data_IF_310861144280
#
_entry.id   IF_310861144280
#
_cell.length_a   1.000
_cell.length_b   1.000
_cell.length_c   1.000
_cell.angle_alpha   90.00
_cell.angle_beta   90.00
_cell.angle_gamma   90.00
#
_symmetry.space_group_name_H-M   'P 1'
#
loop_
_entity.id
_entity.type
_entity.pdbx_description
1 polymer ?
#
# COMPACT_ATOMS: atom_id res chain seq x y z
N UNK A 1 0.16 15.85 -25.36
CA UNK A 1 0.37 14.87 -24.11
C UNK A 1 0.50 15.54 -23.56
N UNK A 2 1.38 15.49 -22.22
CA UNK A 2 2.01 16.30 -21.04
C UNK A 2 1.78 17.78 -21.24
N UNK A 3 1.93 18.77 -22.49
CA UNK A 3 2.33 19.73 -22.68
C UNK A 3 0.32 20.52 -22.13
N UNK A 4 -0.54 19.35 -22.69
CA UNK A 4 -2.11 19.66 -22.75
C UNK A 4 -3.09 19.30 -21.65
N UNK A 5 -1.74 18.39 -20.87
CA UNK A 5 -2.43 18.41 -19.05
C UNK A 5 -2.32 19.58 -18.85
N UNK A 6 -1.30 20.20 -18.55
CA UNK A 6 -0.63 21.56 -18.31
C UNK A 6 -1.57 23.09 -18.21
N UNK A 7 -1.68 22.73 -19.94
CA UNK A 7 -2.70 23.55 -20.43
C UNK A 7 -3.52 23.88 -19.72
N UNK A 8 -4.48 22.62 -19.78
CA UNK A 8 -5.72 22.30 -19.14
C UNK A 8 -5.90 22.27 -17.73
N UNK A 9 -4.89 22.45 -16.45
CA UNK A 9 -4.61 23.01 -14.91
C UNK A 9 -4.48 25.07 -15.30
N UNK A 10 -3.71 25.36 -16.57
CA UNK A 10 -3.26 26.57 -16.25
C UNK A 10 -5.00 27.25 -16.77
N UNK A 11 -5.75 26.74 -17.18
CA UNK A 11 -6.94 27.26 -17.64
C UNK A 11 -7.77 27.19 -16.60
N UNK A 12 -8.24 26.61 -15.67
CA UNK A 12 -8.96 26.26 -14.69
C UNK A 12 -9.08 27.38 -13.71
N UNK A 13 -10.10 27.96 -13.33
CA UNK A 13 -10.39 29.36 -12.90
C UNK A 13 -9.58 29.18 -11.59
N UNK A 14 -9.56 27.93 -10.64
CA UNK A 14 -9.31 28.12 -9.29
C UNK A 14 -7.55 28.11 -9.75
N UNK A 15 -7.23 28.28 -10.32
CA UNK A 15 -5.38 28.38 -10.87
C UNK A 15 -5.52 29.72 -11.08
N UNK A 16 -5.94 30.73 -11.67
CA UNK A 16 -5.71 31.95 -12.28
C UNK A 16 -5.66 32.57 -11.07
N UNK A 17 -6.04 32.64 -10.30
CA UNK A 17 -5.84 33.47 -8.83
C UNK A 17 -4.45 33.59 -8.19
N UNK A 18 -3.45 32.89 -9.06
CA UNK A 18 -2.01 31.99 -8.65
C UNK A 18 -1.11 32.89 -9.60
N UNK A 19 0.36 33.07 -9.48
CA UNK A 19 1.24 33.48 -10.52
C UNK A 19 1.44 32.50 -11.48
N UNK A 20 1.10 32.61 -12.69
CA UNK A 20 1.43 31.50 -13.69
C UNK A 20 2.99 31.00 -13.83
N UNK A 21 3.66 31.95 -13.79
CA UNK A 21 5.12 31.30 -13.07
C UNK A 21 5.46 30.45 -12.35
N UNK A 22 4.84 30.97 -10.94
CA UNK A 22 4.78 29.88 -9.85
C UNK A 22 4.23 28.66 -9.94
N UNK A 23 2.86 28.37 -10.71
CA UNK A 23 1.75 27.02 -11.35
C UNK A 23 3.06 26.36 -12.27
N UNK A 24 3.25 27.37 -12.85
CA UNK A 24 4.34 26.79 -14.31
C UNK A 24 5.27 25.81 -13.39
N UNK A 25 6.03 26.33 -12.26
CA UNK A 25 7.36 25.55 -11.41
C UNK A 25 6.38 23.92 -10.79
N UNK A 26 5.50 24.37 -10.59
CA UNK A 26 5.11 23.07 -9.28
C UNK A 26 4.76 22.25 -10.76
N UNK A 27 3.67 22.66 -11.68
CA UNK A 27 3.71 21.38 -13.23
C UNK A 27 5.02 21.00 -13.72
N UNK A 28 6.02 21.90 -13.79
CA UNK A 28 7.02 20.89 -13.98
C UNK A 28 7.73 20.25 -12.49
N UNK A 29 7.08 20.41 -11.96
CA UNK A 29 7.69 19.34 -10.68
C UNK A 29 7.13 18.10 -10.58
N UNK A 30 5.68 18.40 -11.07
CA UNK A 30 4.58 16.87 -11.13
C UNK A 30 5.11 16.04 -12.39
N UNK A 31 5.37 16.96 -13.37
CA UNK A 31 5.33 16.05 -14.46
C UNK A 31 6.45 15.33 -14.79
N UNK A 32 6.32 13.69 -15.08
CA UNK A 32 6.38 12.54 -15.35
C UNK A 32 5.93 12.35 -16.22
N UNK A 33 7.20 10.96 -17.21
CA UNK A 33 7.00 10.71 -17.89
C UNK A 33 7.14 8.56 -17.80
N UNK A 34 5.93 8.24 -17.65
CA UNK A 34 5.63 6.66 -17.62
C UNK A 34 6.27 6.11 -19.39
N UNK A 35 7.35 5.13 -18.84
CA UNK A 35 7.99 4.42 -19.84
C UNK A 35 7.22 2.55 -20.09
N UNK A 36 6.35 2.56 -20.09
CA UNK A 36 5.49 1.00 -19.40
C UNK A 36 7.04 0.19 -19.83
N UNK A 37 7.62 -0.29 -20.83
CA UNK A 37 8.36 -1.16 -21.21
C UNK A 37 9.73 -1.37 -20.85
N UNK A 38 10.28 -0.11 -20.09
CA UNK A 38 11.60 0.13 -19.18
C UNK A 38 11.22 -0.33 -18.13
N UNK A 39 9.87 -0.13 -17.23
CA UNK A 39 9.10 -0.27 -15.74
C UNK A 39 9.05 -2.01 -16.10
N UNK A 40 8.31 -2.33 -16.99
CA UNK A 40 8.61 -3.73 -16.84
C UNK A 40 10.01 -4.21 -16.75
N UNK A 41 11.34 -3.79 -17.80
CA UNK A 41 12.18 -4.02 -17.39
C UNK A 41 13.07 -3.96 -15.74
N UNK A 42 12.48 -2.62 -14.80
CA UNK A 42 12.99 -3.03 -13.68
C UNK A 42 12.80 -4.45 -12.91
N UNK A 43 11.72 -4.99 -13.23
CA UNK A 43 12.25 -6.43 -12.38
C UNK A 43 13.33 -7.17 -12.72
N UNK A 44 14.58 -6.61 -13.28
CA UNK A 44 16.07 -7.32 -14.16
C UNK A 44 16.67 -7.06 -12.84
N UNK A 45 16.92 -5.67 -12.87
CA UNK A 45 17.43 -4.99 -11.62
C UNK A 45 17.34 -5.26 -10.30
N UNK A 46 16.43 -5.44 -9.96
CA UNK A 46 15.35 -5.49 -8.92
C UNK A 46 15.49 -6.97 -8.66
N UNK A 47 15.51 -7.94 -9.62
CA UNK A 47 15.42 -9.77 -9.96
C UNK A 47 15.78 -9.73 -8.11
N UNK A 48 16.88 -9.80 -8.19
CA UNK A 48 17.84 -10.45 -6.78
C UNK A 48 16.77 -10.43 -5.36
N UNK A 49 15.48 -9.22 -5.64
CA UNK A 49 14.91 -8.85 -4.27
C UNK A 49 13.05 -9.49 -4.91
N UNK A 50 13.28 -9.31 -5.56
CA UNK A 50 11.69 -9.17 -6.52
C UNK A 50 11.73 -10.73 -6.89
N UNK A 51 12.35 -11.64 -7.50
CA UNK A 51 12.76 -13.16 -7.15
C UNK A 51 12.08 -13.81 -5.83
N UNK A 52 12.54 -13.06 -4.87
CA UNK A 52 11.94 -13.71 -3.17
C UNK A 52 10.57 -13.16 -2.61
N UNK A 53 10.03 -12.48 -3.63
CA UNK A 53 8.83 -12.33 -3.12
C UNK A 53 8.11 -12.81 -4.36
N UNK A 54 7.17 -14.14 -4.22
CA UNK A 54 6.24 -14.57 -4.62
C UNK A 54 4.93 -13.64 -4.64
N UNK A 55 4.69 -13.65 -6.21
CA UNK A 55 3.26 -12.75 -6.16
C UNK A 55 2.00 -13.48 -6.20
N UNK A 56 1.31 -13.86 -5.37
CA UNK A 56 -0.23 -13.79 -5.30
C UNK A 56 -0.83 -12.74 -5.68
N UNK A 57 -2.13 -13.25 -6.31
CA UNK A 57 -3.60 -12.15 -6.88
C UNK A 57 -4.49 -13.11 -5.92
N UNK A 58 -5.58 -12.17 -5.83
CA UNK A 58 -7.15 -12.84 -5.46
C UNK A 58 -8.02 -11.96 -6.28
N UNK A 59 -9.26 -12.34 -6.57
CA UNK A 59 -10.47 -11.66 -7.03
C UNK A 59 -9.95 -10.54 -8.34
N UNK A 60 -8.89 -10.99 -9.30
CA UNK A 60 -8.68 -10.79 -10.46
C UNK A 60 -9.52 -9.96 -11.23
N UNK A 61 -11.09 -10.99 -11.32
CA UNK A 61 -11.82 -10.49 -12.44
C UNK A 61 -12.94 -9.53 -11.84
N UNK A 62 -12.43 -8.95 -10.63
CA UNK A 62 -13.13 -7.02 -10.25
C UNK A 62 -12.39 -6.34 -11.10
N UNK A 63 -10.78 -6.57 -11.23
CA UNK A 63 -10.46 -5.76 -12.11
C UNK A 63 -10.80 -5.54 -13.59
N UNK A 64 -10.45 -6.76 -13.89
CA UNK A 64 -11.03 -7.04 -15.51
C UNK A 64 -12.86 -6.79 -15.77
N UNK A 65 -13.38 -6.59 -14.89
CA UNK A 65 -14.76 -5.93 -15.14
C UNK A 65 -14.31 -4.44 -15.11
N UNK A 66 -13.80 -3.62 -14.20
CA UNK A 66 -14.02 -2.67 -13.99
C UNK A 66 -13.23 -1.79 -15.41
N UNK A 67 -12.10 -2.23 -15.41
CA UNK A 67 -11.22 -1.73 -17.02
C UNK A 67 -11.58 -1.71 -18.01
N UNK A 68 -12.75 -2.83 -18.31
CA UNK A 68 -13.72 -2.32 -19.70
C UNK A 68 -14.66 -1.44 -19.64
N UNK A 69 -15.09 -0.89 -18.61
CA UNK A 69 -16.37 -0.17 -18.48
C UNK A 69 -16.00 1.39 -18.03
N UNK A 70 -14.93 0.94 -16.94
CA UNK A 70 -14.36 2.14 -16.44
C UNK A 70 -13.12 2.94 -16.52
N UNK A 71 -13.12 3.94 -16.05
CA UNK A 71 -11.60 4.88 -15.47
C UNK A 71 -11.77 4.31 -14.24
N UNK A 72 -10.55 3.59 -13.70
CA UNK A 72 -9.93 2.73 -12.35
C UNK A 72 -8.98 3.99 -11.67
N UNK A 73 -9.66 3.64 -10.47
CA UNK A 73 -8.38 4.44 -9.64
C UNK A 73 -8.41 3.46 -8.63
N UNK A 74 -7.15 2.70 -7.96
CA UNK A 74 -6.67 1.57 -7.46
C UNK A 74 -6.27 2.40 -5.72
N UNK A 75 -6.78 1.70 -5.27
CA UNK A 75 -6.34 2.59 -3.56
C UNK A 75 -6.14 1.17 -2.61
N UNK A 76 -4.87 1.20 -1.99
CA UNK A 76 -3.94 -0.09 -1.87
C UNK A 76 -3.89 0.85 -0.12
N UNK A 77 -3.47 -0.42 0.97
CA UNK A 77 -3.01 -0.45 2.36
C UNK A 77 -1.21 -0.05 1.81
N UNK A 78 -0.42 0.47 2.53
CA UNK A 78 0.96 0.72 2.02
C UNK A 78 1.72 -0.17 2.95
N UNK A 79 2.54 -1.24 2.95
CA UNK A 79 3.37 -2.05 3.92
C UNK A 79 5.22 -1.80 3.38
N UNK A 80 5.17 -2.18 1.88
CA UNK A 80 6.60 -2.32 1.84
C UNK A 80 7.43 -1.11 0.73
N UNK A 81 8.73 -0.69 0.70
CA UNK A 81 8.88 -0.21 -0.68
C UNK A 81 8.93 -1.14 -2.46
N UNK A 82 8.52 -2.49 -1.91
CA UNK A 82 7.98 -3.21 -2.81
C UNK A 82 6.52 -3.70 -3.46
N UNK A 83 5.49 -2.69 -2.12
CA UNK A 83 4.32 -2.28 -3.06
C UNK A 83 4.42 -2.09 -4.59
N UNK A 84 4.80 -0.33 -4.64
CA UNK A 84 4.42 0.29 -6.07
C UNK A 84 5.37 -0.35 -6.89
N UNK A 85 5.81 -1.84 -6.79
CA UNK A 85 6.60 -2.85 -7.80
C UNK A 85 5.26 -4.31 -7.99
N UNK A 86 5.25 -4.71 -6.64
CA UNK A 86 4.40 -6.31 -6.80
C UNK A 86 3.12 -5.83 -7.08
N UNK A 87 2.55 -4.53 -7.13
CA UNK A 87 0.71 -4.51 -7.18
C UNK A 87 0.68 -4.47 -8.90
N UNK A 88 1.94 -3.02 -9.48
CA UNK A 88 1.29 -3.23 -10.52
C UNK A 88 2.10 -4.20 -11.61
N UNK A 89 3.11 -5.04 -10.99
CA UNK A 89 3.66 -6.20 -11.94
C UNK A 89 2.50 -7.54 -11.75
N UNK A 90 2.01 -7.33 -11.04
CA UNK A 90 0.41 -8.38 -10.38
C UNK A 90 -0.35 -8.03 -11.33
N UNK A 91 -0.48 -6.66 -12.29
CA UNK A 91 -1.73 -5.94 -13.21
C UNK A 91 -0.93 -6.48 -14.48
N UNK A 92 0.33 -6.17 -14.55
CA UNK A 92 0.94 -6.35 -15.69
C UNK A 92 0.89 -7.99 -16.20
N UNK A 93 1.19 -9.00 -15.17
CA UNK A 93 1.10 -10.38 -15.28
C UNK A 93 0.47 -10.76 -15.72
N UNK A 94 -0.65 -9.79 -15.98
CA UNK A 94 -2.45 -10.75 -16.35
C UNK A 94 -2.79 -9.48 -17.50
N UNK A 95 -2.11 -8.77 -17.88
CA UNK A 95 -2.57 -8.11 -19.30
C UNK A 95 -3.04 -6.90 -19.03
N UNK A 96 -3.17 -6.59 -17.49
CA UNK A 96 -3.68 -5.23 -17.19
C UNK A 96 -2.67 -4.06 -17.37
N UNK A 97 -2.77 -2.85 -17.62
CA UNK A 97 -1.55 -1.94 -18.25
C UNK A 97 -1.30 -1.40 -16.84
N UNK A 98 -0.79 -1.12 -16.15
CA UNK A 98 -0.07 -0.61 -14.82
C UNK A 98 -0.21 0.87 -14.98
N UNK A 99 -1.38 1.07 -13.73
CA UNK A 99 -1.59 2.74 -13.90
C UNK A 99 -1.02 3.34 -13.09
N UNK A 100 -0.69 5.03 -13.65
CA UNK A 100 0.20 5.82 -12.93
C UNK A 100 0.39 5.69 -11.37
N UNK A 101 1.17 6.51 -10.87
CA UNK A 101 1.21 6.76 -9.45
C UNK A 101 1.85 7.40 -8.83
N UNK A 102 1.52 7.63 -7.51
CA UNK A 102 2.07 8.92 -6.87
C UNK A 102 3.13 8.47 -5.80
N UNK A 103 4.33 8.77 -5.86
CA UNK A 103 5.65 8.72 -4.94
C UNK A 103 6.06 10.08 -4.17
N UNK A 104 6.36 10.00 -3.12
CA UNK A 104 6.92 11.26 -2.31
C UNK A 104 7.86 11.84 -2.50
N UNK A 105 7.73 13.10 -2.80
CA UNK A 105 9.00 13.79 -3.33
C UNK A 105 10.11 13.36 -2.96
N UNK A 106 10.59 12.85 -1.70
CA UNK A 106 11.74 12.38 -1.15
C UNK A 106 12.73 11.35 -1.63
N UNK A 107 11.85 10.79 -2.40
CA UNK A 107 12.48 9.19 -3.61
C UNK A 107 12.93 10.12 -4.90
N UNK A 108 13.05 11.24 -5.00
CA UNK A 108 13.64 12.08 -6.54
C UNK A 108 14.95 12.71 -6.18
N UNK A 109 15.54 12.31 -5.32
CA UNK A 109 17.35 12.47 -5.36
C UNK A 109 18.20 12.35 -5.89
N UNK A 110 19.05 12.15 -6.79
CA UNK A 110 19.99 11.50 -7.40
C UNK A 110 19.27 10.29 -8.59
N UNK A 111 19.86 9.43 -9.20
CA UNK A 111 20.13 8.54 -9.88
C UNK A 111 18.52 7.61 -9.61
N UNK A 112 18.09 7.41 -8.41
CA UNK A 112 16.49 7.06 -8.37
C UNK A 112 15.83 8.17 -8.56
N UNK A 113 15.56 9.57 -8.68
CA UNK A 113 14.77 10.38 -9.12
C UNK A 113 14.56 10.46 -10.32
N UNK A 114 15.77 9.68 -11.42
CA UNK A 114 15.56 10.38 -12.67
C UNK A 114 14.66 8.97 -13.25
N UNK A 115 15.14 7.55 -12.20
CA UNK A 115 13.76 6.66 -12.39
C UNK A 115 12.97 6.60 -12.71
N UNK A 116 12.83 7.30 -11.07
CA UNK A 116 11.32 7.51 -10.57
C UNK A 116 10.21 8.28 -12.04
N UNK A 117 10.79 9.65 -12.63
CA UNK A 117 10.50 10.63 -13.16
C UNK A 117 10.10 10.02 -14.62
N UNK A 118 11.20 9.02 -14.75
CA UNK A 118 11.25 8.89 -16.53
C UNK A 118 10.94 7.39 -16.79
N UNK A 119 11.10 6.70 -16.00
CA UNK A 119 10.75 5.38 -16.15
C UNK A 119 9.56 4.96 -15.57
N UNK A 120 9.21 5.19 -14.02
CA UNK A 120 8.01 4.52 -13.14
C UNK A 120 7.09 5.58 -13.72
N UNK A 121 6.90 6.47 -14.16
CA UNK A 121 6.06 7.93 -14.25
C UNK A 121 5.20 8.72 -12.90
N UNK A 122 6.00 7.77 -11.74
CA UNK A 122 5.40 8.24 -10.70
C UNK A 122 5.22 9.93 -10.47
N UNK A 123 4.36 10.32 -10.03
CA UNK A 123 3.35 11.58 -9.52
C UNK A 123 4.30 12.10 -8.33
N UNK A 124 5.38 13.34 -8.40
CA UNK A 124 6.23 13.58 -7.21
C UNK A 124 5.41 14.18 -6.11
N UNK A 125 4.95 13.99 -5.15
CA UNK A 125 4.02 14.57 -4.04
C UNK A 125 4.94 15.30 -2.85
N UNK A 126 5.19 16.27 -2.60
CA UNK A 126 4.78 16.90 -1.11
C UNK A 126 4.33 16.53 -0.42
N UNK A 127 4.89 15.97 0.72
CA UNK A 127 4.04 15.29 1.57
C UNK A 127 4.16 16.57 2.62
N UNK A 128 2.78 16.63 3.56
CA UNK A 128 2.65 18.15 4.41
C UNK A 128 3.03 19.74 3.57
N UNK A 129 3.00 19.81 2.32
CA UNK A 129 2.90 21.16 2.17
C UNK A 129 1.60 21.40 2.62
N UNK A 130 1.91 23.07 2.98
CA UNK A 130 0.84 23.88 3.21
C UNK A 130 0.90 25.24 2.25
N UNK A 131 1.29 25.37 1.47
CA UNK A 131 1.36 26.22 0.06
C UNK A 131 -0.16 25.59 -0.86
N UNK A 132 -0.97 27.03 -0.69
CA UNK A 132 -2.40 26.86 -1.07
C UNK A 132 -2.09 26.62 -2.58
N UNK A 133 -1.34 27.27 -3.43
CA UNK A 133 -0.65 27.39 -4.60
C UNK A 133 -0.62 26.02 -5.26
N UNK A 134 0.59 25.21 -4.79
CA UNK A 134 0.85 23.70 -4.57
C UNK A 134 -0.15 23.15 -4.56
N UNK A 135 -1.24 22.95 -3.65
CA UNK A 135 -2.44 22.25 -3.19
C UNK A 135 -2.79 21.99 -4.39
N UNK A 136 -3.65 23.17 -4.45
CA UNK A 136 -4.74 23.93 -5.71
C UNK A 136 -4.21 23.04 -7.39
N UNK A 137 -2.80 23.72 -7.55
CA UNK A 137 -2.28 22.62 -8.71
C UNK A 137 -1.87 21.46 -8.83
N UNK A 138 -1.64 20.83 -7.60
CA UNK A 138 -1.97 19.10 -7.78
C UNK A 138 -3.16 18.80 -7.53
N UNK A 139 -4.15 19.17 -6.91
CA UNK A 139 -5.52 18.61 -7.13
C UNK A 139 -6.03 18.86 -8.27
N UNK A 140 -5.79 20.11 -9.33
CA UNK A 140 -5.84 20.39 -10.77
C UNK A 140 -5.32 19.55 -11.75
N UNK A 141 -4.07 18.94 -11.00
CA UNK A 141 -3.19 17.69 -12.32
C UNK A 141 -3.48 16.69 -11.78
N UNK A 142 -3.62 16.16 -10.72
CA UNK A 142 -4.17 14.93 -10.42
C UNK A 142 -6.22 14.25 -11.27
N UNK A 143 -6.44 16.28 -11.43
CA UNK A 143 -8.01 15.20 -11.92
C UNK A 143 -7.55 15.45 -13.32
N UNK A 144 -6.64 16.39 -14.34
CA UNK A 144 -6.35 15.65 -15.39
C UNK A 144 -5.72 14.42 -15.91
N UNK A 145 -4.92 13.93 -14.91
CA UNK A 145 -4.10 13.09 -15.19
C UNK A 145 -5.22 12.07 -14.83
N UNK A 146 -6.38 11.99 -14.28
CA UNK A 146 -7.89 10.49 -14.57
C UNK A 146 -8.47 10.58 -15.33
N UNK A 147 -8.23 11.51 -15.69
CA UNK A 147 -9.46 12.22 -17.25
C UNK A 147 -8.90 10.96 -18.08
N UNK A 148 -7.54 11.12 -18.38
CA UNK A 148 -6.83 9.98 -19.21
C UNK A 148 -6.25 8.86 -19.00
N UNK A 149 -6.01 8.78 -17.51
CA UNK A 149 -4.77 7.36 -17.34
C UNK A 149 -5.64 6.78 -15.85
N UNK A 150 -5.55 5.94 -15.64
CA UNK A 150 -6.20 4.77 -14.24
C UNK A 150 -4.98 5.25 -13.70
N UNK A 151 -5.39 5.89 -12.06
CA UNK A 151 -4.25 6.02 -10.81
C UNK A 151 -4.28 4.92 -10.13
N UNK A 152 -3.29 5.20 -9.28
CA UNK A 152 -2.94 4.05 -8.12
C UNK A 152 -2.35 5.16 -7.12
N UNK A 153 -3.08 4.91 -6.10
CA UNK A 153 -2.76 5.44 -4.95
C UNK A 153 -2.75 5.02 -3.68
N UNK A 154 -2.20 5.59 -2.29
CA UNK A 154 -2.12 4.88 -0.99
C UNK A 154 -3.31 5.90 -0.26
N UNK A 155 -4.16 5.41 0.27
CA UNK A 155 -4.67 6.31 0.99
C UNK A 155 -4.29 6.83 2.53
N UNK A 156 -3.25 5.65 2.81
CA UNK A 156 -2.64 6.03 4.27
C UNK A 156 -1.69 7.29 3.85
N UNK A 157 -1.26 7.30 2.73
CA UNK A 157 0.02 8.27 2.59
C UNK A 157 1.10 8.18 2.99
N UNK A 158 1.47 7.02 3.30
CA UNK A 158 2.71 6.46 3.47
C UNK A 158 2.97 4.91 3.99
N UNK A 159 3.66 4.37 4.01
CA UNK A 159 3.95 3.09 4.51
C UNK A 159 3.58 3.12 6.28
N UNK A 160 3.16 1.93 6.70
CA UNK A 160 2.73 1.66 8.09
C UNK A 160 3.97 0.88 8.73
N UNK A 161 4.68 2.22 9.09
CA UNK A 161 5.48 1.63 10.02
C UNK A 161 5.23 0.88 11.53
N UNK A 162 3.83 0.71 12.04
CA UNK A 162 3.24 0.18 13.26
C UNK A 162 2.53 -1.33 12.76
N UNK A 163 2.58 -2.06 11.38
CA UNK A 163 1.89 -2.97 10.40
C UNK A 163 0.53 -2.54 10.89
N UNK A 164 0.24 -1.34 11.61
CA UNK A 164 -1.50 -1.17 11.43
C UNK A 164 -1.72 -0.65 10.06
N UNK A 165 -3.63 -1.11 10.02
CA UNK A 165 -3.98 -0.46 8.76
C UNK A 165 -4.39 0.98 9.24
N UNK A 166 -3.73 2.25 8.43
CA UNK A 166 -3.89 3.83 9.01
C UNK A 166 -4.99 4.13 8.78
N UNK A 167 -5.18 5.41 8.93
CA UNK A 167 -7.18 6.08 8.16
C UNK A 167 -6.33 6.59 7.23
N UNK A 168 -7.68 6.76 6.07
CA UNK A 168 -7.62 7.09 4.98
C UNK A 168 -7.03 9.18 5.32
N UNK A 169 -6.32 9.33 4.45
CA UNK A 169 -6.36 10.79 4.03
C UNK A 169 -7.40 10.85 2.80
N UNK A 170 -7.99 12.07 2.90
CA UNK A 170 -8.72 12.69 1.76
C UNK A 170 -8.14 13.66 0.37
N UNK A 171 -6.90 13.72 1.02
CA UNK A 171 -6.03 14.82 -0.25
C UNK A 171 -6.14 14.28 -1.72
N UNK A 172 -5.42 13.46 -1.88
CA UNK A 172 -5.54 12.52 -3.35
C UNK A 172 -6.93 12.15 -3.35
N UNK A 173 -7.74 11.47 -2.78
CA UNK A 173 -8.91 11.37 -3.01
C UNK A 173 -9.95 12.30 -3.69
N UNK A 174 -9.56 13.67 -3.08
CA UNK A 174 -10.62 15.00 -3.20
C UNK A 174 -10.16 15.13 -4.58
N UNK A 175 -9.01 14.97 -4.93
CA UNK A 175 -7.97 15.82 -6.45
C UNK A 175 -8.62 14.52 -7.31
N UNK A 176 -8.71 13.47 -7.43
CA UNK A 176 -9.86 12.28 -7.97
C UNK A 176 -10.95 13.17 -8.11
N UNK A 177 -11.81 12.68 -7.41
CA UNK A 177 -12.97 13.27 -7.35
C UNK A 177 -13.44 14.07 -8.55
N UNK A 178 -12.05 15.31 -7.80
CA UNK A 178 -12.38 16.87 -9.20
C UNK A 178 -12.09 16.28 -10.73
N UNK A 179 -12.26 14.60 -10.95
CA UNK A 179 -12.13 14.77 -12.00
C UNK A 179 -13.66 15.26 -12.55
N UNK A 180 -14.04 14.89 -11.47
CA UNK A 180 -15.84 14.82 -12.75
C UNK A 180 -16.42 13.89 -13.20
N UNK A 181 -15.69 12.63 -13.14
CA UNK A 181 -15.90 11.79 -14.58
C UNK A 181 -16.60 10.77 -14.15
N UNK A 182 -18.20 10.38 -14.99
CA UNK A 182 -18.79 9.67 -14.40
C UNK A 182 -18.61 8.25 -14.33
N UNK A 183 -18.12 7.88 -15.38
CA UNK A 183 -17.76 6.69 -15.36
C UNK A 183 -16.62 6.01 -14.59
N UNK A 184 -16.26 6.85 -13.55
CA UNK A 184 -15.03 6.77 -12.43
C UNK A 184 -15.50 5.77 -11.72
N UNK A 185 -14.53 4.54 -10.97
CA UNK A 185 -14.36 3.63 -10.30
C UNK A 185 -13.20 3.42 -9.28
N UNK A 186 -13.64 3.84 -7.83
CA UNK A 186 -12.46 3.25 -7.33
C UNK A 186 -12.41 1.77 -6.90
N UNK A 187 -11.12 0.77 -7.46
CA UNK A 187 -11.08 -0.56 -7.05
C UNK A 187 -10.30 -0.48 -5.74
N UNK A 188 -10.69 -1.19 -4.36
CA UNK A 188 -10.30 -0.94 -3.28
C UNK A 188 -9.00 -2.47 -3.51
N UNK A 189 -8.17 -2.12 -3.04
CA UNK A 189 -6.57 -3.87 -3.28
C UNK A 189 -6.41 -3.77 -1.89
N UNK A 190 -5.66 -4.86 -1.40
CA UNK A 190 -4.77 -4.92 -0.61
C UNK A 190 -3.71 -5.70 -0.59
N UNK A 191 -2.27 -5.55 -0.04
CA UNK A 191 -1.47 -6.19 0.05
C UNK A 191 -1.13 -6.97 1.37
N UNK A 192 -0.94 -7.98 1.28
CA UNK A 192 0.07 -8.48 2.80
C UNK A 192 1.08 -9.41 2.14
N UNK A 193 2.10 -9.60 3.08
CA UNK A 193 3.20 -10.61 3.29
C UNK A 193 3.19 -11.23 4.30
N UNK A 194 3.93 -12.67 3.75
CA UNK A 194 4.05 -13.07 4.87
C UNK A 194 5.21 -12.67 5.73
N UNK A 195 6.19 -12.04 4.99
CA UNK A 195 7.39 -11.63 5.69
C UNK A 195 8.16 -9.76 4.43
N UNK A 196 7.59 -8.72 5.26
CA UNK A 196 8.15 -7.51 4.27
C UNK A 196 9.69 -7.37 5.01
N UNK A 197 10.46 -7.66 3.67
CA UNK A 197 11.85 -7.58 3.40
C UNK A 197 13.02 -6.50 4.46
N UNK A 198 12.06 -5.17 4.94
CA UNK A 198 12.56 -4.07 5.63
C UNK A 198 11.82 -4.21 7.35
N UNK A 199 11.05 -5.25 7.63
CA UNK A 199 10.71 -4.96 8.61
C UNK A 199 11.15 -4.80 9.66
N UNK A 200 12.27 -4.72 10.22
CA UNK A 200 12.58 -4.62 11.40
C UNK A 200 13.33 -3.12 11.78
N UNK A 201 14.11 -2.55 9.82
CA UNK A 201 13.97 -0.66 10.36
C UNK A 201 12.36 -0.07 10.16
N UNK A 202 11.40 -0.86 9.49
CA UNK A 202 10.51 0.02 9.44
C UNK A 202 9.69 -0.35 10.90
N UNK A 203 9.28 -1.49 11.49
CA UNK A 203 8.99 -1.54 13.01
C UNK A 203 9.75 -0.16 14.48
N UNK A 204 10.85 -0.17 13.79
CA UNK A 204 11.85 0.52 14.48
C UNK A 204 12.10 2.24 14.17
N UNK A 205 11.57 2.11 13.92
CA UNK A 205 11.14 3.74 13.01
C UNK A 205 10.07 4.29 13.71
N UNK A 206 8.97 3.97 13.92
CA UNK A 206 7.72 3.93 15.01
C UNK A 206 8.46 4.24 16.75
N UNK A 207 8.86 3.95 17.06
CA UNK A 207 9.58 3.53 18.00
C UNK A 207 10.44 4.82 18.11
N UNK A 208 11.48 5.38 16.94
CA UNK A 208 12.51 6.40 17.21
C UNK A 208 11.75 7.50 16.73
N UNK A 209 11.00 7.99 16.13
CA UNK A 209 9.94 8.47 15.55
C UNK A 209 10.54 9.75 14.68
N UNK A 210 11.69 8.68 13.83
CA UNK A 210 12.70 9.34 12.81
C UNK A 210 12.63 8.04 11.41
N UNK A 211 12.79 8.83 10.49
CA UNK A 211 12.80 8.72 9.46
C UNK A 211 14.11 8.01 8.95
N UNK A 212 14.33 6.98 8.36
CA UNK A 212 15.76 6.36 7.95
C UNK A 212 15.71 6.61 6.66
N UNK A 213 17.38 6.74 6.29
CA UNK A 213 17.56 7.07 4.89
C UNK A 213 17.28 5.67 3.71
N UNK A 214 16.41 5.71 3.04
CA UNK A 214 16.62 4.67 1.76
C UNK A 214 17.34 3.42 1.26
N UNK A 215 18.41 4.29 1.73
CA UNK A 215 20.03 3.48 1.40
C UNK A 215 19.55 1.95 2.67
N UNK A 216 19.49 2.56 3.76
CA UNK A 216 19.58 1.74 5.00
C UNK A 216 18.23 0.20 4.80
N UNK A 217 17.19 1.00 4.44
CA UNK A 217 16.08 -0.30 4.02
C UNK A 217 16.27 -0.82 3.02
N UNK A 218 17.03 -0.34 1.94
CA UNK A 218 17.44 -1.01 0.58
C UNK A 218 18.65 -2.31 1.20
N UNK A 219 19.33 -1.81 1.47
CA UNK A 219 20.47 -2.67 2.73
C UNK A 219 19.62 -3.93 3.45
N UNK A 220 19.29 -3.70 3.80
CA UNK A 220 18.03 -4.72 4.59
C UNK A 220 17.32 -5.90 3.61
N UNK A 221 16.49 -4.94 2.84
CA UNK A 221 16.31 -5.78 1.78
C UNK A 221 17.25 -6.55 1.19
N UNK A 222 18.12 -6.28 0.81
CA UNK A 222 19.47 -6.78 -0.36
C UNK A 222 19.83 -7.86 0.55
N UNK A 223 20.03 -7.78 2.32
CA UNK A 223 20.77 -9.11 3.19
C UNK A 223 19.75 -9.89 3.20
N UNK A 224 18.57 -9.51 2.83
CA UNK A 224 17.27 -10.64 3.52
C UNK A 224 16.93 -11.39 2.32
N UNK A 225 17.21 -10.72 1.06
CA UNK A 225 17.02 -11.92 -0.51
C UNK A 225 18.16 -12.43 -0.91
N UNK A 226 19.23 -12.65 0.08
CA UNK A 226 19.16 -13.63 0.31
C UNK A 226 19.27 -15.42 1.02
N UNK A 227 18.41 -15.87 0.52
CA UNK A 227 18.44 -16.78 1.71
C UNK A 227 16.70 -16.67 2.48
N UNK A 228 16.04 -15.88 1.86
CA UNK A 228 14.90 -16.06 2.46
C UNK A 228 13.79 -15.86 1.13
N UNK A 229 12.21 -16.38 1.57
CA UNK A 229 11.09 -16.32 0.50
C UNK A 229 10.09 -16.29 1.44
N UNK A 230 9.31 -15.23 0.55
CA UNK A 230 8.03 -14.14 1.06
C UNK A 230 6.74 -14.47 -0.09
N UNK A 231 5.62 -14.70 0.35
CA UNK A 231 4.49 -14.50 -0.72
C UNK A 231 4.02 -13.00 -0.44
N UNK A 232 3.50 -12.15 -1.21
CA UNK A 232 2.99 -11.19 -1.48
C UNK A 232 1.91 -11.64 -1.93
N UNK A 233 0.39 -11.68 -1.26
CA UNK A 233 -1.12 -11.48 -1.83
C UNK A 233 -1.68 -9.57 -2.13
N UNK A 234 -1.74 -9.90 -3.05
CA UNK A 234 -2.90 -8.62 -3.99
C UNK A 234 -4.41 -9.45 -4.18
N UNK A 235 -4.63 -8.41 -2.99
CA UNK A 235 -6.45 -9.03 -3.05
C UNK A 235 -7.42 -8.12 -3.42
N UNK A 236 -7.59 -8.23 -4.79
CA UNK A 236 -8.48 -7.06 -5.04
C UNK A 236 -10.08 -7.23 -4.68
N UNK A 237 -11.09 -5.58 -4.62
CA UNK A 237 -12.33 -5.61 -4.05
C UNK A 237 -13.18 -5.00 -5.32
N UNK A 238 -14.56 -5.60 -5.29
CA UNK A 238 -15.89 -4.99 -6.09
C UNK A 238 -15.18 -3.20 -6.00
N UNK A 239 -15.79 -2.83 -7.51
CA UNK A 239 -15.29 -1.47 -7.69
C UNK A 239 -16.61 -0.63 -6.99
N UNK A 240 -15.77 0.54 -6.02
CA UNK A 240 -17.06 1.31 -5.83
C UNK A 240 -17.21 2.54 -6.64
N UNK A 241 -18.22 2.67 -6.85
CA UNK A 241 -18.55 3.97 -7.69
C UNK A 241 -18.82 4.93 -6.83
N UNK A 242 -17.90 5.87 -7.71
CA UNK A 242 -18.15 7.31 -6.36
C UNK A 242 -19.27 8.07 -7.00
N UNK A 243 -20.11 7.82 -8.56
CA UNK A 243 -21.56 8.13 -8.64
C UNK A 243 -22.14 8.38 -7.28
N UNK A 244 -22.52 10.06 -7.11
CA UNK A 244 -23.58 10.54 -5.64
C UNK A 244 -22.52 11.28 -4.43
N UNK A 245 -21.22 10.73 -4.94
CA UNK A 245 -20.56 11.45 -3.69
C UNK A 245 -20.32 13.07 -4.28
N UNK A 246 -20.60 13.77 -3.64
CA UNK A 246 -20.14 15.82 -3.69
C UNK A 246 -18.90 15.54 -3.47
N UNK A 247 -18.48 16.23 -4.06
CA UNK A 247 -16.86 16.63 -3.80
C UNK A 247 -16.05 17.91 -2.97
N UNK A 248 -17.59 18.70 -2.90
CA UNK A 248 -17.68 19.72 -2.36
C UNK A 248 -18.18 19.60 -0.75
N UNK A 249 -19.00 18.38 -0.46
CA UNK A 249 -19.35 17.86 0.83
C UNK A 249 -18.25 17.39 1.31
N UNK A 250 -17.49 17.75 2.64
CA UNK A 250 -16.68 16.91 3.89
C UNK A 250 -17.09 15.72 3.84
N UNK A 251 -18.55 15.73 4.27
CA UNK A 251 -18.66 14.26 4.59
C UNK A 251 -18.60 13.53 4.00
N UNK A 252 -19.38 13.86 2.29
CA UNK A 252 -19.42 12.50 1.73
C UNK A 252 -18.42 12.11 1.23
N UNK A 253 -16.79 12.82 1.06
CA UNK A 253 -15.30 12.37 0.86
C UNK A 253 -15.21 11.71 2.04
N UNK A 254 -15.40 12.25 3.70
CA UNK A 254 -15.05 11.34 4.36
C UNK A 254 -15.57 10.11 4.74
N UNK A 255 -16.72 9.76 4.18
CA UNK A 255 -17.41 8.81 4.25
C UNK A 255 -17.02 7.29 2.92
N UNK A 256 -16.70 8.24 1.39
CA UNK A 256 -16.15 7.44 0.76
C UNK A 256 -14.72 6.72 0.87
N UNK A 257 -13.63 7.80 1.82
CA UNK A 257 -12.46 7.20 1.98
C UNK A 257 -12.62 6.54 3.48
N UNK A 258 -13.75 6.49 4.18
CA UNK A 258 -14.08 5.06 5.51
C UNK A 258 -14.51 3.78 4.46
N UNK A 259 -15.36 4.03 3.77
CA UNK A 259 -15.42 2.63 3.08
C UNK A 259 -14.63 2.62 2.59
N UNK A 260 -13.78 3.05 1.82
CA UNK A 260 -12.63 2.64 0.81
C UNK A 260 -11.48 1.72 2.03
N UNK A 261 -11.26 3.07 2.90
CA UNK A 261 -10.54 1.64 4.35
C UNK A 261 -10.83 0.72 4.86
N UNK A 262 -12.38 0.49 4.97
CA UNK A 262 -13.46 -0.61 5.65
C UNK A 262 -12.89 -1.64 4.37
N UNK A 263 -13.45 -1.44 3.37
CA UNK A 263 -13.00 -2.23 1.89
C UNK A 263 -11.75 -3.30 1.87
N UNK A 264 -10.57 -1.91 2.27
CA UNK A 264 -8.80 -2.40 1.60
C UNK A 264 -8.83 -3.66 3.29
N UNK A 265 -9.44 -3.18 4.38
CA UNK A 265 -9.26 -4.23 5.59
C UNK A 265 -9.68 -5.05 5.77
N UNK A 266 -11.44 -4.87 4.79
CA UNK A 266 -11.63 -6.60 4.91
C UNK A 266 -11.18 -7.46 3.64
N UNK A 267 -10.70 -6.59 2.91
CA UNK A 267 -9.40 -7.77 1.45
C UNK A 267 -8.57 -8.47 2.16
N UNK A 268 -7.89 -7.63 3.31
CA UNK A 268 -6.49 -7.85 3.86
C UNK A 268 -6.22 -9.48 4.24
N UNK A 269 -5.48 -10.32 3.46
CA UNK A 269 -5.11 -11.58 3.72
C UNK A 269 -4.61 -11.65 5.64
N UNK A 270 -5.23 -12.58 5.80
CA UNK A 270 -4.52 -13.12 7.20
C UNK A 270 -3.76 -14.01 6.79
N UNK A 271 -2.57 -13.79 7.21
CA UNK A 271 -1.54 -14.69 7.19
C UNK A 271 -0.75 -15.64 8.61
N UNK A 272 -0.06 -16.30 8.27
CA UNK A 272 0.51 -17.46 9.75
C UNK A 272 0.92 -16.78 10.26
N UNK A 273 2.05 -16.04 9.53
CA UNK A 273 3.01 -14.77 10.43
C UNK A 273 2.36 -14.09 11.22
N UNK A 274 0.93 -13.57 10.93
CA UNK A 274 0.26 -12.11 11.30
C UNK A 274 -0.67 -12.82 12.93
N UNK A 275 -1.45 -14.24 12.58
CA UNK A 275 -1.96 -15.05 13.77
C UNK A 275 -1.17 -15.49 14.64
N UNK A 276 0.25 -15.97 14.27
CA UNK A 276 1.21 -16.49 15.42
C UNK A 276 1.71 -15.78 15.84
N UNK A 277 2.19 -14.19 15.15
CA UNK A 277 2.15 -12.88 16.31
C UNK A 277 1.77 -12.44 16.78
N UNK A 278 0.68 -12.74 17.12
CA UNK A 278 -0.83 -11.86 17.35
C UNK A 278 -0.99 -13.13 18.56
N UNK A 279 -1.26 -14.17 18.67
CA UNK A 279 -1.13 -15.26 20.00
C UNK A 279 -0.33 -15.31 20.35
N UNK A 280 1.23 -14.87 20.25
CA UNK A 280 1.91 -15.10 21.01
C UNK A 280 2.09 -14.54 22.29
N UNK A 281 3.28 -14.76 23.01
CA UNK A 281 3.06 -14.34 24.34
C UNK A 281 4.79 -14.03 24.48
N UNK A 282 5.48 -13.53 25.47
CA UNK A 282 6.84 -13.27 25.90
C UNK A 282 7.19 -14.97 25.96
N UNK A 283 6.65 -16.04 26.22
CA UNK A 283 7.47 -17.04 25.83
C UNK A 283 5.89 -18.32 26.07
N UNK A 284 5.53 -19.58 25.05
CA UNK A 284 4.55 -20.49 25.18
C UNK A 284 4.85 -21.41 24.78
N UNK A 285 4.11 -22.60 25.29
CA UNK A 285 4.31 -23.45 24.59
C UNK A 285 3.55 -23.69 23.34
N UNK A 286 4.94 -24.67 22.18
CA UNK A 286 3.65 -25.15 20.98
C UNK A 286 2.76 -25.59 20.76
N UNK A 287 1.53 -25.87 22.31
CA UNK A 287 0.35 -26.23 22.08
C UNK A 287 -0.49 -25.11 22.68
N UNK A 288 -0.01 -24.64 24.07
CA UNK A 288 -0.79 -23.38 24.01
C UNK A 288 -1.05 -22.05 22.86
N UNK A 289 0.13 -22.23 21.87
CA UNK A 289 0.22 -21.39 21.42
C UNK A 289 -0.68 -21.65 19.97
N UNK A 290 -0.27 -23.40 19.63
CA UNK A 290 -1.66 -23.74 18.48
C UNK A 290 -2.99 -23.46 19.11
N UNK A 291 -3.19 -23.84 19.99
CA UNK A 291 -4.75 -23.40 20.52
C UNK A 291 -5.20 -22.09 20.85
N UNK A 292 -4.16 -21.33 21.57
CA UNK A 292 -4.92 -20.04 20.66
C UNK A 292 -4.59 -19.16 19.63
N UNK A 293 -4.07 -19.33 18.51
CA UNK A 293 -4.07 -19.79 16.82
C UNK A 293 -5.64 -19.87 16.47
N UNK A 294 -5.42 -21.30 17.17
CA UNK A 294 -6.88 -21.91 16.63
C UNK A 294 -8.29 -21.06 17.05
N UNK A 295 -8.19 -20.60 17.94
CA UNK A 295 -9.14 -19.71 18.79
C UNK A 295 -9.40 -18.46 18.02
N UNK A 296 -8.02 -17.67 17.73
CA UNK A 296 -7.93 -16.46 16.97
C UNK A 296 -8.52 -16.82 15.72
N UNK A 297 -8.26 -17.88 14.65
CA UNK A 297 -8.79 -17.97 13.54
C UNK A 297 -10.42 -18.38 12.92
N UNK A 298 -10.78 -19.11 14.50
CA UNK A 298 -12.34 -19.11 14.62
C UNK A 298 -12.92 -17.17 15.17
N UNK A 299 -12.38 -16.63 15.01
CA UNK A 299 -13.07 -15.09 15.66
C UNK A 299 -13.05 -14.27 14.72
N UNK A 300 -11.50 -14.71 13.38
CA UNK A 300 -11.15 -14.21 12.25
C UNK A 300 -12.37 -14.47 11.23
N UNK A 301 -13.02 -15.85 11.24
CA UNK A 301 -13.57 -16.48 10.61
C UNK A 301 -15.16 -16.18 10.89
N UNK A 302 -15.51 -15.89 11.93
CA UNK A 302 -16.91 -15.35 12.31
C UNK A 302 -16.93 -13.83 11.60
N UNK A 303 -15.93 -13.41 11.61
CA UNK A 303 -16.28 -12.04 10.80
C UNK A 303 -16.01 -11.66 9.79
N UNK A 304 -15.76 -12.94 8.47
CA UNK A 304 -15.50 -13.40 7.37
C UNK A 304 -14.65 -12.58 6.86
N UNK A 305 -13.31 -12.86 7.63
CA UNK A 305 -11.83 -12.25 7.15
C UNK A 305 -11.48 -13.12 5.94
N UNK A 306 -10.65 -12.80 5.74
CA UNK A 306 -9.83 -13.40 4.19
C UNK A 306 -8.61 -14.21 5.23
N UNK A 307 -9.05 -15.30 4.60
CA UNK A 307 -7.95 -16.05 5.94
C UNK A 307 -7.19 -16.81 4.49
N UNK A 308 -5.63 -16.78 5.10
CA UNK A 308 -4.58 -17.69 4.53
C UNK A 308 -4.20 -18.73 5.25
N UNK A 309 -4.98 -19.04 6.48
CA UNK A 309 -4.54 -19.62 6.93
C UNK A 309 -5.81 -20.25 7.91
N UNK A 310 -6.19 -22.46 8.01
CA UNK A 310 -7.00 -22.91 8.62
C UNK A 310 -6.78 -23.84 9.95
N UNK A 311 -6.02 -23.60 10.10
CA UNK A 311 -5.25 -24.00 12.14
C UNK A 311 -4.32 -23.97 12.21
N UNK A 312 -4.33 -23.65 13.84
CA UNK A 312 -2.61 -23.37 14.56
C UNK A 312 -1.79 -24.47 14.30
N UNK A 313 -2.01 -25.58 13.53
CA UNK A 313 -1.05 -26.29 13.47
C UNK A 313 -0.21 -25.63 12.15
N UNK A 314 -1.11 -25.65 11.19
CA UNK A 314 -0.38 -25.21 9.83
C UNK A 314 0.26 -23.52 10.05
N UNK A 315 -0.59 -22.58 10.86
CA UNK A 315 0.01 -21.23 11.56
C UNK A 315 1.75 -21.44 11.92
N UNK A 316 1.49 -22.45 12.54
CA UNK A 316 3.05 -23.05 13.43
C UNK A 316 3.78 -23.30 12.37
N UNK A 317 3.61 -24.33 11.31
CA UNK A 317 4.36 -24.84 10.33
C UNK A 317 4.84 -23.88 9.11
N UNK A 318 3.73 -23.08 8.90
CA UNK A 318 4.37 -22.01 8.26
C UNK A 318 5.21 -20.57 8.42
N UNK A 319 4.71 -20.68 9.78
CA UNK A 319 4.85 -19.11 10.54
C UNK A 319 6.67 -19.20 11.59
N UNK A 320 6.74 -20.40 12.12
CA UNK A 320 7.83 -20.60 12.90
C UNK A 320 9.04 -20.51 12.12
N UNK A 321 9.70 -20.89 11.74
CA UNK A 321 10.66 -21.10 10.56
C UNK A 321 10.96 -19.97 10.35
N UNK A 322 9.98 -19.02 9.18
CA UNK A 322 10.67 -18.02 9.05
C UNK A 322 10.66 -17.09 9.73
N UNK A 323 10.00 -16.73 11.12
CA UNK A 323 10.24 -15.68 11.83
C UNK A 323 11.17 -15.95 13.00
N UNK A 324 11.50 -17.43 13.40
CA UNK A 324 13.37 -17.73 13.62
C UNK A 324 14.41 -17.37 12.77
N UNK A 325 14.17 -17.34 11.85
CA UNK A 325 15.17 -16.93 10.69
C UNK A 325 15.35 -15.99 10.66
N UNK A 326 14.59 -15.03 11.37
CA UNK A 326 14.35 -13.45 10.84
C UNK A 326 14.53 -12.64 12.21
N UNK A 327 15.23 -13.79 13.31
CA UNK A 327 15.33 -13.89 15.01
C UNK A 327 14.06 -13.41 15.65
N UNK A 328 12.99 -13.03 15.22
CA UNK A 328 12.20 -12.36 15.62
C UNK A 328 11.66 -13.70 17.15
N UNK A 329 11.67 -14.84 16.51
CA UNK A 329 11.44 -15.63 18.14
C UNK A 329 12.36 -16.80 17.64
N UNK A 330 12.81 -17.49 18.92
CA UNK A 330 13.55 -18.67 18.89
C UNK A 330 12.67 -20.10 19.30
N UNK A 331 12.81 -21.08 18.85
CA UNK A 331 12.20 -22.09 19.21
C UNK A 331 13.44 -22.88 20.38
N UNK A 332 12.55 -23.28 21.39
CA UNK A 332 13.61 -23.98 22.50
C UNK A 332 12.67 -25.11 23.41
N UNK A 333 13.14 -26.00 22.67
CA UNK A 333 12.46 -27.74 22.79
C UNK A 333 10.80 -27.47 22.25
N UNK A 334 9.72 -27.19 23.78
CA UNK A 334 8.18 -27.14 23.10
C UNK A 334 7.89 -25.90 23.41
N UNK A 335 8.91 -24.96 23.20
CA UNK A 335 8.50 -24.15 23.56
C UNK A 335 8.72 -22.84 22.65
N UNK A 336 8.28 -21.59 22.36
CA UNK A 336 8.75 -20.26 21.90
C UNK A 336 8.55 -19.79 22.83
N UNK A 337 9.72 -18.60 22.39
CA UNK A 337 10.68 -17.44 22.69
C UNK A 337 10.72 -16.45 21.75
N UNK A 338 10.19 -14.65 22.19
CA UNK A 338 10.00 -13.81 21.69
C UNK A 338 11.77 -13.22 21.64
N UNK A 339 12.36 -12.72 20.64
CA UNK A 339 13.63 -12.37 20.65
C UNK A 339 13.79 -10.84 20.45
N UNK A 340 12.39 -10.46 19.34
CA UNK A 340 12.21 -9.36 18.84
C UNK A 340 10.65 -8.92 19.21
N UNK A 341 10.95 -7.85 20.06
CA UNK A 341 8.82 -7.73 20.43
C UNK A 341 8.81 -6.84 19.44
N UNK A 342 9.50 -5.40 18.87
CA UNK A 342 9.12 -4.97 17.95
C UNK A 342 8.42 -5.21 16.91
N UNK A 343 9.47 -6.00 16.32
CA UNK A 343 8.67 -6.75 14.69
C UNK A 343 7.93 -7.82 15.44
N UNK A 344 7.89 -8.32 15.86
CA UNK A 344 6.71 -9.17 16.41
C UNK A 344 5.49 -8.40 16.81
N UNK A 345 5.61 -7.72 17.59
CA UNK A 345 4.26 -6.81 17.46
C UNK A 345 3.67 -5.86 16.12
N UNK A 346 4.44 -6.10 14.97
CA UNK A 346 4.13 -5.36 13.76
C UNK A 346 3.10 -6.21 13.19
N UNK A 347 3.90 -7.63 12.75
CA UNK A 347 2.96 -8.41 12.57
C UNK A 347 2.37 -8.81 13.01
N UNK A 348 1.96 -8.40 14.44
CA UNK A 348 0.52 -9.09 14.79
C UNK A 348 -0.51 -7.71 14.56
N UNK A 349 -0.09 -6.66 14.95
CA UNK A 349 -0.87 -5.69 14.19
C UNK A 349 -1.50 -5.39 12.85
N UNK A 350 -0.94 -6.20 12.06
CA UNK A 350 -1.47 -6.59 10.29
C UNK A 350 -2.85 -6.56 10.43
N UNK A 351 -3.03 -7.04 11.14
CA UNK A 351 -4.76 -7.83 11.57
C UNK A 351 -5.64 -7.24 12.58
N UNK A 352 -4.87 -6.30 13.39
CA UNK A 352 -5.71 -5.89 14.50
C UNK A 352 -6.76 -4.76 14.15
N UNK A 353 -7.33 -4.48 13.09
CA UNK A 353 -8.45 -3.81 12.52
C UNK A 353 -9.72 -4.81 12.33
N UNK A 354 -9.25 -6.08 12.14
CA UNK A 354 -10.01 -7.39 11.85
C UNK A 354 -11.03 -7.97 13.22
N UNK A 355 -9.74 -7.31 14.68
CA UNK A 355 -10.23 -7.93 15.90
C UNK A 355 -10.83 -6.58 16.76
N UNK A 356 -10.42 -5.42 16.55
CA UNK A 356 -11.48 -4.46 17.06
C UNK A 356 -12.86 -4.62 16.44
N UNK A 357 -13.39 -4.89 17.96
CA UNK A 357 -14.89 -4.11 17.22
C UNK A 357 -15.38 -2.60 17.69
N UNK A 358 -15.57 -2.21 16.15
CA UNK A 358 -15.59 -0.60 16.32
C UNK A 358 -16.28 0.08 17.30
N UNK A 359 -16.15 -0.28 18.78
CA UNK A 359 -17.08 0.69 19.63
C UNK A 359 -15.99 1.00 20.65
N UNK A 360 -14.65 1.76 20.47
CA UNK A 360 -13.95 2.18 21.62
C UNK A 360 -13.54 3.41 20.47
N UNK A 361 -14.06 4.29 20.28
CA UNK A 361 -13.93 5.58 20.61
C UNK A 361 -13.03 6.23 21.48
N UNK A 362 -12.04 5.87 21.93
CA UNK A 362 -11.29 6.97 22.90
C UNK A 362 -11.42 8.73 22.34
#
# INVERSE_FOLDING_TARGET
MLDDISEAVLAREEILKYPREQVSAYLDELRTTQRHKFYRALQHPLYPILRKIERKHENLHHVEAAVREHRVVYASNHKSHCDYLVEPLVLDDNGIRPPLMTAGINLYGGPLGLLNRHVTGAIPIRRNSRDPAYLTTLKAYVAEIVKQHDLFFYPEGGRSYSGELKPAKTGLLHAVLSAERPDLVIVPTAIAYDLVLEDHILAHQRIKKRQRPFTREVAEMVRYAVGYWSRAFVTFGAAISVAGCDVHSRTDVLELARLIRARIGALYKVLPTAVFASAMRPSITRRDLTERIDRLIEELAARHANLGVTSGRQAIEEAAEPLETRGIVVAEGSRFRVRERTVLRYYARTIEHLLVTTGRTH
#
